data_IF_445219380755
#
_entry.id   IF_445219380755
#
_cell.length_a   1.000
_cell.length_b   1.000
_cell.length_c   1.000
_cell.angle_alpha   90.00
_cell.angle_beta   90.00
_cell.angle_gamma   90.00
#
_symmetry.space_group_name_H-M   'P 1'
#
loop_
_entity.id
_entity.type
_entity.pdbx_description
1 polymer ?
#
# COMPACT_ATOMS: atom_id res chain seq x y z
N UNK A 1 11.21 -3.65 3.08
CA UNK A 1 10.60 -3.99 4.67
C UNK A 1 10.99 -5.54 4.63
N UNK A 2 11.81 -6.05 6.07
CA UNK A 2 11.60 -6.90 6.26
C UNK A 2 10.55 -7.40 7.42
N UNK A 3 10.30 -9.01 7.09
CA UNK A 3 9.46 -9.79 8.13
C UNK A 3 9.85 -11.10 8.38
N UNK A 4 9.63 -11.51 9.76
CA UNK A 4 9.57 -12.42 10.83
C UNK A 4 9.12 -13.70 9.97
N UNK A 5 8.91 -14.67 9.77
CA UNK A 5 7.89 -15.78 9.59
C UNK A 5 7.39 -16.17 10.53
N UNK A 6 6.50 -16.21 11.22
CA UNK A 6 5.41 -17.12 12.16
C UNK A 6 4.33 -17.73 11.79
N UNK A 7 4.01 -18.52 12.84
CA UNK A 7 2.79 -19.07 12.73
C UNK A 7 1.27 -18.59 13.27
N UNK A 8 0.29 -18.38 12.99
CA UNK A 8 -0.61 -18.42 13.41
C UNK A 8 -1.86 -19.10 13.71
N UNK A 9 -3.48 -18.60 13.49
CA UNK A 9 -4.36 -19.16 14.27
C UNK A 9 -4.71 -20.37 13.06
N UNK A 10 -4.42 -20.59 11.93
CA UNK A 10 -5.00 -20.83 10.45
C UNK A 10 -6.44 -21.08 10.06
N UNK A 11 -6.44 -20.04 10.44
CA UNK A 11 -8.50 -19.04 10.26
C UNK A 11 -8.30 -18.60 8.88
N UNK A 12 -7.69 -18.33 8.44
CA UNK A 12 -7.71 -17.14 7.50
C UNK A 12 -8.07 -18.09 6.10
N UNK A 13 -7.90 -19.25 5.99
CA UNK A 13 -8.05 -20.27 4.69
C UNK A 13 -9.53 -20.50 4.44
N UNK A 14 -10.24 -20.35 5.66
CA UNK A 14 -12.01 -20.40 5.45
C UNK A 14 -12.21 -19.13 4.21
N UNK A 15 -11.86 -18.07 5.21
CA UNK A 15 -12.50 -16.84 4.43
C UNK A 15 -11.42 -16.76 3.08
N UNK A 16 -10.21 -16.76 2.67
CA UNK A 16 -9.46 -16.93 1.49
C UNK A 16 -10.18 -17.98 0.35
N UNK A 17 -10.99 -19.01 1.17
CA UNK A 17 -11.65 -19.62 -0.06
C UNK A 17 -13.17 -18.93 -0.21
N UNK A 18 -13.45 -18.05 0.20
CA UNK A 18 -14.83 -17.29 -0.02
C UNK A 18 -14.68 -16.58 -1.57
N UNK A 19 -16.22 -16.86 -2.36
CA UNK A 19 -15.92 -16.30 -3.72
C UNK A 19 -16.02 -15.26 -4.08
N UNK A 20 -16.43 -14.29 -2.86
CA UNK A 20 -16.75 -13.03 -2.66
C UNK A 20 -15.51 -11.70 -2.59
N UNK A 21 -14.50 -12.73 -1.45
CA UNK A 21 -13.04 -12.22 -1.49
C UNK A 21 -12.13 -13.00 -2.55
N UNK A 22 -12.18 -13.96 -3.08
CA UNK A 22 -11.04 -13.89 -4.43
C UNK A 22 -11.55 -13.32 -5.83
N UNK A 23 -13.11 -13.09 -5.50
CA UNK A 23 -13.30 -11.62 -7.19
C UNK A 23 -12.73 -10.48 -6.53
N UNK A 24 -13.02 -10.26 -5.85
CA UNK A 24 -12.04 -8.56 -5.53
C UNK A 24 -10.52 -8.92 -5.73
N UNK A 25 -10.04 -9.98 -5.01
CA UNK A 25 -8.92 -10.14 -4.80
C UNK A 25 -8.18 -10.16 -6.41
N UNK A 26 -8.72 -10.89 -6.98
CA UNK A 26 -8.66 -10.90 -8.74
C UNK A 26 -8.97 -9.78 -9.19
N UNK A 27 -10.25 -9.06 -9.20
CA UNK A 27 -9.96 -7.58 -9.40
C UNK A 27 -9.41 -6.48 -9.26
N UNK A 28 -8.47 -6.26 -7.99
CA UNK A 28 -8.13 -5.19 -7.54
C UNK A 28 -7.00 -5.60 -7.73
N UNK A 29 -6.19 -6.78 -7.02
CA UNK A 29 -5.08 -6.75 -6.92
C UNK A 29 -4.23 -7.93 -8.24
N UNK A 30 -5.35 -8.36 -9.15
CA UNK A 30 -4.68 -9.37 -10.21
C UNK A 30 -3.82 -10.59 -9.53
N UNK A 31 -4.73 -11.02 -8.21
CA UNK A 31 -4.56 -12.58 -7.96
C UNK A 31 -5.37 -13.31 -7.30
N UNK A 32 -5.22 -14.51 -7.67
CA UNK A 32 -6.37 -15.39 -7.23
C UNK A 32 -5.63 -16.21 -5.82
N UNK A 33 -5.69 -16.14 -5.00
CA UNK A 33 -5.25 -16.32 -3.94
C UNK A 33 -5.15 -18.02 -3.60
N UNK A 34 -3.84 -18.69 -3.27
CA UNK A 34 -3.84 -19.84 -2.51
C UNK A 34 -4.94 -19.62 -0.99
N UNK A 35 -5.93 -20.93 -1.11
CA UNK A 35 -6.51 -21.06 0.15
C UNK A 35 -5.14 -20.85 1.62
N UNK A 36 -4.91 -19.86 1.79
CA UNK A 36 -3.75 -19.24 3.59
C UNK A 36 -3.26 -18.43 3.01
N UNK A 37 -3.22 -17.98 4.02
CA UNK A 37 -1.91 -16.86 4.70
C UNK A 37 -0.56 -17.34 5.12
N UNK A 38 0.70 -16.23 4.34
CA UNK A 38 1.73 -16.49 5.32
C UNK A 38 1.87 -15.24 6.23
N UNK A 39 1.76 -15.78 7.44
CA UNK A 39 1.69 -14.74 8.63
C UNK A 39 3.63 -14.38 9.20
N UNK A 40 3.53 -12.86 8.97
CA UNK A 40 4.93 -11.66 9.48
C UNK A 40 4.47 -11.39 10.79
N UNK A 41 6.09 -11.33 11.41
CA UNK A 41 5.64 -10.03 12.53
C UNK A 41 6.97 -8.88 12.04
N UNK A 42 6.63 -7.87 11.52
CA UNK A 42 6.97 -6.52 11.29
C UNK A 42 6.51 -5.28 12.11
N UNK A 43 7.73 -4.57 12.17
CA UNK A 43 7.16 -3.56 13.05
C UNK A 43 6.35 -2.23 12.19
N UNK A 44 6.45 -2.55 10.81
CA UNK A 44 5.52 -1.47 10.48
C UNK A 44 4.11 -1.77 10.42
N UNK A 45 3.59 -2.88 11.06
CA UNK A 45 2.55 -3.26 11.44
C UNK A 45 1.15 -2.00 11.01
N UNK A 46 1.95 -0.88 12.37
CA UNK A 46 1.00 0.21 12.67
C UNK A 46 0.53 1.49 11.91
N UNK A 47 2.20 1.66 11.21
CA UNK A 47 2.04 2.32 9.82
C UNK A 47 1.19 2.24 8.76
N UNK A 48 1.41 0.69 8.07
CA UNK A 48 0.37 0.36 7.04
C UNK A 48 -1.02 0.06 7.45
N UNK A 49 -1.64 0.16 8.72
CA UNK A 49 -3.02 -0.11 9.45
C UNK A 49 -3.44 1.68 9.12
N UNK A 50 -2.69 2.76 9.46
CA UNK A 50 -2.75 4.21 9.29
C UNK A 50 -2.78 4.31 7.86
N UNK A 51 -2.15 4.10 6.76
CA UNK A 51 -1.93 4.38 5.66
C UNK A 51 -3.23 3.70 4.60
N UNK A 52 -3.75 4.50 3.61
CA UNK A 52 -4.18 4.24 2.78
C UNK A 52 -4.02 3.03 2.11
N UNK A 53 -4.83 2.31 1.77
CA UNK A 53 -4.81 0.99 0.46
C UNK A 53 -5.27 0.58 -0.44
N UNK A 54 -5.48 -0.54 -0.95
CA UNK A 54 -6.54 -1.20 -1.66
C UNK A 54 -7.45 -1.49 -0.95
N UNK A 55 -8.71 -1.49 -1.19
CA UNK A 55 -10.37 -1.58 -0.16
C UNK A 55 -10.53 -2.93 -0.68
N UNK A 56 -10.78 -4.16 -0.20
CA UNK A 56 -11.88 -5.27 -0.62
C UNK A 56 -12.62 -5.05 0.23
N UNK A 57 -13.66 -4.78 -0.30
CA UNK A 57 -15.25 -4.57 0.55
C UNK A 57 -15.45 -5.67 1.03
N UNK A 58 -16.00 -5.48 2.24
CA UNK A 58 -17.09 -6.28 3.10
C UNK A 58 -18.14 -6.76 2.37
N UNK A 59 -18.83 -7.98 2.81
CA UNK A 59 -20.13 -8.75 1.98
C UNK A 59 -20.97 -9.22 3.44
N UNK A 60 -22.24 -9.71 3.22
CA UNK A 60 -23.43 -10.21 3.45
C UNK A 60 -23.12 -11.65 3.14
N UNK A 61 -22.98 -12.60 3.77
CA UNK A 61 -23.47 -14.04 2.99
C UNK A 61 -24.08 -14.97 4.44
N UNK A 62 -25.14 -15.52 4.01
CA UNK A 62 -26.11 -16.41 4.89
C UNK A 62 -25.73 -15.53 6.12
N UNK A 63 -26.65 -14.43 6.45
CA UNK A 63 -26.86 -14.00 7.29
C UNK A 63 -26.02 -12.88 8.36
N UNK A 64 -24.75 -13.56 8.02
CA UNK A 64 -23.38 -13.12 8.37
C UNK A 64 -22.63 -11.94 7.89
N UNK A 65 -22.43 -10.88 8.81
CA UNK A 65 -21.53 -9.63 7.94
C UNK A 65 -19.75 -9.98 8.34
N UNK A 66 -19.29 -9.62 6.53
CA UNK A 66 -17.79 -9.94 6.91
C UNK A 66 -17.24 -9.01 6.35
N UNK A 67 -16.22 -8.49 7.49
CA UNK A 67 -15.50 -7.25 7.12
C UNK A 67 -14.75 -6.69 5.75
N UNK A 68 -14.53 -5.60 5.46
CA UNK A 68 -13.12 -4.86 4.39
C UNK A 68 -11.66 -5.43 4.90
N UNK A 69 -10.84 -5.60 3.76
CA UNK A 69 -9.58 -6.00 3.92
C UNK A 69 -8.79 -5.01 3.06
N UNK A 70 -7.93 -3.96 3.78
CA UNK A 70 -7.14 -3.28 3.62
C UNK A 70 -5.96 -3.93 2.45
N UNK A 71 -5.56 -4.19 1.65
CA UNK A 71 -4.36 -4.51 0.98
C UNK A 71 -3.44 -3.42 0.05
N UNK A 72 -2.07 -4.14 0.47
CA UNK A 72 -0.92 -3.54 -0.51
C UNK A 72 -0.02 -4.47 -1.08
N UNK A 73 0.12 -3.89 -2.27
CA UNK A 73 0.78 -5.10 -3.28
C UNK A 73 2.43 -4.77 -3.05
N UNK A 74 2.71 -6.04 -2.93
CA UNK A 74 4.12 -6.12 -2.82
C UNK A 74 4.55 -7.47 -3.74
N UNK A 75 6.11 -7.67 -3.19
CA UNK A 75 6.71 -8.73 -4.03
C UNK A 75 7.83 -9.55 -3.08
N UNK A 76 7.51 -10.92 -3.08
CA UNK A 76 8.33 -11.40 -2.10
C UNK A 76 9.97 -12.43 -3.36
N UNK A 77 10.91 -11.81 -3.40
CA UNK A 77 11.89 -12.40 -4.29
C UNK A 77 11.21 -12.06 -5.95
N UNK A 78 10.76 -12.94 -6.52
CA UNK A 78 10.12 -12.53 -7.76
C UNK A 78 8.73 -12.61 -7.97
N UNK A 79 8.22 -13.22 -6.42
CA UNK A 79 6.24 -13.77 -6.38
C UNK A 79 5.55 -12.44 -6.19
N UNK A 80 4.78 -12.15 -7.20
CA UNK A 80 3.81 -11.33 -6.55
C UNK A 80 2.82 -11.61 -5.57
N UNK A 81 2.88 -11.03 -4.46
CA UNK A 81 1.89 -10.83 -3.24
C UNK A 81 1.38 -9.54 -3.19
N UNK A 82 0.62 -9.86 -2.20
CA UNK A 82 -0.33 -8.37 -1.29
C UNK A 82 0.21 -8.71 0.69
N UNK A 83 0.50 -7.67 0.98
CA UNK A 83 -0.32 -7.70 2.70
C UNK A 83 -1.74 -7.50 2.24
N UNK A 84 -2.11 -8.36 3.63
CA UNK A 84 -3.49 -8.26 3.63
C UNK A 84 -3.95 -8.04 5.33
N UNK A 85 -4.52 -6.87 5.35
CA UNK A 85 -4.64 -6.37 6.67
C UNK A 85 -6.42 -6.34 6.96
N UNK A 86 -7.26 -7.22 7.43
CA UNK A 86 -8.79 -7.38 7.46
C UNK A 86 -8.69 -6.29 8.82
N UNK A 87 -10.20 -5.11 8.41
CA UNK A 87 -10.74 -4.35 9.14
C UNK A 87 -10.40 -4.15 10.70
N UNK A 88 -11.12 -5.54 11.15
CA UNK A 88 -11.31 -6.10 12.25
C UNK A 88 -10.27 -7.19 13.02
N UNK A 89 -9.02 -7.12 12.60
CA UNK A 89 -8.04 -7.66 12.88
C UNK A 89 -7.54 -7.54 14.16
N UNK A 90 -6.96 -8.69 15.03
CA UNK A 90 -6.71 -7.81 16.45
C UNK A 90 -4.83 -9.28 16.82
N UNK A 91 -4.75 -9.60 15.68
CA UNK A 91 -3.62 -10.32 15.68
C UNK A 91 -2.33 -9.69 15.57
N UNK A 92 -1.01 -9.51 16.19
CA UNK A 92 0.09 -8.69 16.00
C UNK A 92 0.95 -8.81 14.95
N UNK A 93 0.68 -9.94 13.87
CA UNK A 93 0.84 -10.45 12.62
C UNK A 93 0.44 -9.56 11.66
N UNK A 94 1.46 -9.40 10.62
CA UNK A 94 0.94 -9.15 9.22
C UNK A 94 0.41 -10.33 8.15
N UNK A 95 -0.57 -10.20 7.46
CA UNK A 95 -1.37 -11.50 6.41
C UNK A 95 -0.41 -11.44 5.13
N UNK A 96 0.03 -12.18 4.55
CA UNK A 96 0.35 -11.90 2.93
C UNK A 96 -0.32 -13.05 2.30
N UNK A 97 -0.90 -12.78 1.30
CA UNK A 97 -1.38 -13.43 0.30
C UNK A 97 -0.66 -13.74 -1.05
N UNK A 98 -0.76 -14.94 -1.78
CA UNK A 98 -0.09 -14.96 -3.03
C UNK A 98 -0.87 -15.93 -3.74
N UNK A 99 -0.69 -16.17 -5.43
CA UNK A 99 -1.29 -17.27 -5.91
C UNK A 99 -1.26 -18.61 -5.79
N UNK A 100 0.47 -18.72 -4.85
CA UNK A 100 1.18 -19.90 -4.63
C UNK A 100 1.03 -19.78 -2.91
N UNK A 101 1.30 -21.36 -2.33
CA UNK A 101 1.57 -21.56 -0.87
C UNK A 101 3.02 -21.04 -0.77
N UNK A 102 3.29 -19.39 0.16
CA UNK A 102 4.75 -19.06 -0.15
C UNK A 102 5.67 -19.97 0.75
N UNK A 103 5.41 -20.54 1.68
CA UNK A 103 6.04 -21.43 2.73
C UNK A 103 6.63 -22.43 2.06
N UNK A 104 5.96 -23.23 1.57
CA UNK A 104 6.53 -24.31 0.37
C UNK A 104 7.51 -23.91 -0.50
N UNK A 105 6.72 -23.25 -1.45
CA UNK A 105 7.70 -22.54 -2.52
C UNK A 105 8.69 -21.69 -1.98
N UNK A 106 9.40 -21.26 -1.01
CA UNK A 106 10.01 -20.70 -0.67
C UNK A 106 11.11 -21.42 0.65
N UNK A 107 10.56 -22.09 0.77
CA UNK A 107 11.14 -23.63 2.03
C UNK A 107 10.87 -22.75 3.19
N UNK A 108 9.81 -21.89 3.75
CA UNK A 108 10.50 -21.21 4.66
C UNK A 108 9.68 -21.50 6.13
N UNK A 109 10.35 -21.82 7.04
CA UNK A 109 9.88 -21.98 8.60
C UNK A 109 9.35 -20.46 9.23
N UNK A 110 9.19 -21.10 10.68
CA UNK A 110 8.98 -19.86 11.35
C UNK A 110 10.13 -19.21 11.78
N UNK A 111 10.58 -18.18 12.34
CA UNK A 111 11.75 -17.59 12.44
C UNK A 111 12.21 -17.12 11.97
N UNK A 112 12.47 -17.69 9.74
CA UNK A 112 12.63 -17.21 8.90
C UNK A 112 12.45 -15.25 8.60
N UNK A 113 13.61 -14.92 8.06
CA UNK A 113 13.94 -13.78 7.91
C UNK A 113 13.55 -13.84 6.40
N UNK A 114 12.56 -12.58 6.01
CA UNK A 114 11.87 -12.47 4.51
C UNK A 114 11.76 -11.23 3.78
N UNK A 115 12.95 -10.80 2.78
CA UNK A 115 12.46 -9.43 2.45
C UNK A 115 11.46 -8.95 1.50
N UNK A 116 10.43 -8.14 1.64
CA UNK A 116 9.22 -8.01 0.59
C UNK A 116 9.70 -6.39 0.41
N UNK A 117 9.35 -6.23 -0.87
CA UNK A 117 9.26 -4.86 -1.62
C UNK A 117 7.68 -4.46 -1.71
N UNK A 118 7.50 -3.60 -1.81
CA UNK A 118 6.44 -2.81 -1.98
C UNK A 118 6.74 -2.85 -3.59
N UNK A 119 5.51 -2.62 -4.33
CA UNK A 119 5.40 -2.36 -6.19
C UNK A 119 4.61 -1.09 -6.22
N UNK A 120 4.52 -0.27 -7.50
CA UNK A 120 3.48 0.22 -7.99
C UNK A 120 1.78 0.05 -7.69
N UNK A 121 1.02 0.83 -7.21
CA UNK A 121 -0.52 0.45 -7.59
C UNK A 121 -1.19 1.42 -7.08
N UNK A 122 -2.48 1.30 -7.65
CA UNK A 122 -3.68 2.28 -7.82
C UNK A 122 -4.20 2.14 -6.84
N UNK A 123 -4.91 3.58 -5.94
CA UNK A 123 -5.77 3.36 -4.77
C UNK A 123 -6.56 4.61 -5.05
N UNK A 124 -7.57 4.60 -3.83
CA UNK A 124 -8.31 6.40 -3.88
C UNK A 124 -7.60 6.57 -2.49
N UNK A 125 -7.20 7.86 -2.70
CA UNK A 125 -6.69 8.32 -1.37
C UNK A 125 -7.62 9.21 -0.67
N UNK A 126 -7.72 9.09 0.26
CA UNK A 126 -8.29 9.90 1.34
C UNK A 126 -8.17 11.51 1.51
N UNK A 127 -9.59 12.29 1.69
CA UNK A 127 -9.05 13.41 1.88
C UNK A 127 -8.57 14.16 2.89
N UNK A 128 -7.82 15.46 2.57
CA UNK A 128 -6.89 16.03 3.95
C UNK A 128 -7.49 17.77 3.93
N UNK A 129 -7.68 18.13 4.95
CA UNK A 129 -7.22 19.29 5.54
C UNK A 129 -5.61 20.07 5.86
N UNK A 130 -5.29 20.60 5.02
CA UNK A 130 -3.91 20.99 5.06
C UNK A 130 -3.40 22.07 5.54
N UNK A 131 -2.59 22.17 6.90
CA UNK A 131 -1.87 23.34 6.98
C UNK A 131 -0.21 23.34 6.52
N UNK A 132 -0.12 24.54 5.34
CA UNK A 132 1.13 23.96 4.61
C UNK A 132 1.71 25.58 5.11
N UNK A 133 3.20 25.04 5.19
CA UNK A 133 4.21 26.14 5.19
C UNK A 133 5.91 26.30 4.37
N UNK A 134 6.30 27.52 3.79
CA UNK A 134 6.89 27.52 3.02
C UNK A 134 8.31 27.13 3.52
N UNK A 135 9.01 25.82 3.02
CA UNK A 135 10.25 25.88 3.45
C UNK A 135 10.65 24.59 4.83
N UNK A 136 9.31 24.16 5.14
CA UNK A 136 9.29 22.81 6.54
C UNK A 136 9.86 21.81 5.80
N UNK A 137 10.99 21.57 5.99
CA UNK A 137 12.34 20.25 5.32
C UNK A 137 11.43 19.03 6.41
N UNK A 138 10.60 19.08 7.23
CA UNK A 138 10.02 18.26 8.27
C UNK A 138 8.81 17.84 8.15
N UNK A 139 7.65 18.69 7.35
CA UNK A 139 6.65 17.94 7.08
C UNK A 139 6.54 16.93 7.23
N UNK A 140 5.27 16.25 7.46
CA UNK A 140 4.97 14.68 7.27
C UNK A 140 4.39 14.61 5.64
N UNK A 141 4.10 16.24 5.00
CA UNK A 141 3.28 15.90 3.51
C UNK A 141 3.98 16.96 2.83
N UNK A 142 4.84 16.52 1.65
CA UNK A 142 5.38 17.90 0.80
C UNK A 142 4.55 17.30 -0.40
N UNK A 143 4.48 18.86 -1.24
CA UNK A 143 4.01 18.76 -2.61
C UNK A 143 4.67 19.57 -3.13
N UNK A 144 5.18 18.61 -4.57
CA UNK A 144 6.65 19.31 -5.30
C UNK A 144 5.67 20.01 -6.53
N UNK A 145 5.65 20.75 -6.33
CA UNK A 145 5.20 21.98 -7.82
C UNK A 145 6.31 21.85 -9.46
N UNK A 146 7.65 21.58 -8.66
CA UNK A 146 8.20 20.97 -9.93
C UNK A 146 8.82 19.30 -10.02
N UNK A 147 9.69 19.21 -10.72
CA UNK A 147 9.79 17.56 -10.75
C UNK A 147 10.84 17.52 -9.57
N UNK A 148 10.80 16.28 -8.86
CA UNK A 148 11.22 15.79 -7.53
C UNK A 148 12.54 15.65 -8.13
N UNK A 149 12.56 15.40 -8.82
CA UNK A 149 14.72 14.92 -9.57
C UNK A 149 15.32 16.31 -9.17
N UNK A 150 14.85 17.70 -9.67
CA UNK A 150 15.76 18.79 -9.99
C UNK A 150 16.48 18.61 -8.53
N UNK A 151 17.80 19.35 -8.55
CA UNK A 151 18.74 19.79 -7.44
C UNK A 151 17.83 20.57 -6.00
N UNK A 152 17.13 20.98 -6.90
CA UNK A 152 16.57 22.40 -5.59
C UNK A 152 14.71 22.46 -6.18
N UNK A 153 14.18 21.43 -6.36
CA UNK A 153 12.35 21.58 -6.46
C UNK A 153 11.82 22.43 -5.93
N UNK A 154 11.14 23.46 -6.21
CA UNK A 154 9.75 23.97 -5.50
C UNK A 154 9.06 23.03 -4.74
N UNK A 155 8.84 23.10 -3.04
CA UNK A 155 8.79 22.03 -2.48
C UNK A 155 7.35 23.07 -1.88
N UNK A 156 6.75 22.59 -1.01
CA UNK A 156 5.70 22.90 -0.09
C UNK A 156 5.08 21.98 1.29
N UNK A 157 6.09 22.32 2.31
CA UNK A 157 5.83 21.67 3.46
C UNK A 157 4.27 21.58 3.92
N UNK A 158 3.70 20.67 4.50
CA UNK A 158 2.30 20.49 4.71
C UNK A 158 1.93 19.54 6.22
N UNK A 159 0.94 19.67 6.80
CA UNK A 159 0.82 18.78 7.95
C UNK A 159 -0.75 18.73 7.84
N UNK A 160 -1.37 17.16 8.02
CA UNK A 160 -2.58 16.79 8.67
C UNK A 160 -3.21 17.60 9.66
N UNK A 161 -3.96 18.76 9.30
CA UNK A 161 -4.81 19.81 10.94
C UNK A 161 -5.55 20.21 9.96
N UNK A 162 -6.60 21.09 11.06
CA UNK A 162 -7.85 22.04 10.38
C UNK A 162 -7.16 23.10 9.74
N UNK A 163 -6.57 22.66 8.38
CA UNK A 163 -5.77 24.73 7.49
C UNK A 163 -7.05 24.60 6.59
N UNK A 164 -6.87 25.57 5.54
CA UNK A 164 -7.37 26.77 4.78
C UNK A 164 -6.72 25.50 3.06
N UNK A 165 -6.35 24.64 3.20
CA UNK A 165 -6.17 23.90 2.19
C UNK A 165 -6.76 22.64 1.75
N UNK A 166 -7.32 22.58 0.97
CA UNK A 166 -7.54 20.83 0.98
C UNK A 166 -7.02 20.19 -0.30
N UNK A 167 -6.94 18.89 0.25
CA UNK A 167 -6.05 17.97 -0.96
C UNK A 167 -7.48 16.71 -0.87
N UNK A 168 -7.57 17.00 -2.20
CA UNK A 168 -9.29 16.11 -2.20
C UNK A 168 -9.06 15.04 -2.13
N UNK A 169 -10.31 13.93 -2.11
CA UNK A 169 -9.84 12.48 -2.58
C UNK A 169 -10.29 12.08 -3.87
N UNK A 170 -9.01 11.63 -4.43
CA UNK A 170 -8.78 11.17 -5.66
C UNK A 170 -8.20 9.71 -6.05
N UNK A 171 -8.33 9.26 -7.33
CA UNK A 171 -6.91 8.19 -7.34
C UNK A 171 -5.96 8.38 -7.56
N UNK A 172 -4.80 8.08 -6.97
CA UNK A 172 -3.50 7.75 -6.91
C UNK A 172 -2.66 6.76 -8.01
N UNK A 173 -2.12 6.89 -8.48
CA UNK A 173 -0.77 5.85 -8.49
C UNK A 173 0.30 6.20 -7.30
N UNK A 174 0.50 5.40 -6.49
CA UNK A 174 1.21 5.09 -4.95
C UNK A 174 2.34 4.01 -5.13
N UNK A 175 3.39 4.44 -4.30
CA UNK A 175 4.33 3.87 -3.98
C UNK A 175 5.00 3.48 -2.93
N UNK A 176 5.04 2.69 -2.18
CA UNK A 176 5.56 2.72 -0.41
C UNK A 176 6.77 2.51 -0.63
N UNK A 177 7.65 2.55 -0.02
CA UNK A 177 9.33 2.44 0.05
C UNK A 177 9.70 2.81 1.62
N UNK A 178 11.00 1.99 2.07
CA UNK A 178 12.12 2.83 2.45
C UNK A 178 13.20 2.81 2.05
N UNK A 179 13.78 4.22 2.17
CA UNK A 179 14.72 4.78 1.92
C UNK A 179 14.91 5.99 0.62
N UNK A 180 15.76 5.73 -0.07
CA UNK A 180 15.59 6.59 -1.34
C UNK A 180 14.71 6.81 -1.97
N UNK A 181 14.03 8.28 -1.97
CA UNK A 181 13.07 8.98 -2.43
C UNK A 181 12.86 9.35 -4.08
N UNK A 182 14.34 9.64 -4.38
CA UNK A 182 14.20 10.02 -5.76
C UNK A 182 14.50 8.70 -6.99
N UNK A 183 15.03 7.27 -6.25
CA UNK A 183 14.94 6.57 -6.65
C UNK A 183 13.67 5.64 -7.39
N UNK A 184 12.85 5.56 -5.90
CA UNK A 184 11.54 4.75 -5.42
C UNK A 184 10.59 5.92 -6.40
N UNK A 185 10.41 7.93 -6.56
CA UNK A 185 10.10 8.36 -7.70
C UNK A 185 10.11 8.17 -8.77
N UNK A 186 11.36 8.04 -9.47
CA UNK A 186 11.62 7.34 -10.86
C UNK A 186 10.74 5.93 -11.30
N UNK A 187 10.82 5.52 -9.90
CA UNK A 187 10.36 4.01 -10.28
C UNK A 187 8.90 4.07 -10.80
N UNK A 188 8.13 5.03 -9.67
CA UNK A 188 6.56 4.94 -9.58
C UNK A 188 6.43 5.91 -11.29
N UNK A 189 6.94 7.18 -11.55
CA UNK A 189 6.62 8.05 -12.75
C UNK A 189 7.04 6.97 -13.82
N UNK A 190 8.09 6.31 -14.17
CA UNK A 190 7.91 4.81 -15.08
C UNK A 190 6.94 4.28 -15.21
N UNK A 191 6.78 3.75 -14.36
CA UNK A 191 5.51 2.70 -14.12
C UNK A 191 4.05 3.72 -14.33
N UNK A 192 3.67 4.61 -13.87
CA UNK A 192 2.64 5.23 -14.10
C UNK A 192 2.69 5.82 -15.25
N UNK A 193 3.45 6.56 -16.23
CA UNK A 193 4.03 6.65 -17.63
C UNK A 193 3.11 6.29 -18.74
N UNK A 194 3.16 4.90 -18.43
CA UNK A 194 2.80 3.91 -19.22
C UNK A 194 1.52 3.29 -19.53
N UNK A 195 0.87 4.42 -18.44
CA UNK A 195 -1.08 4.15 -18.89
C UNK A 195 -1.32 5.17 -18.10
N UNK A 196 -0.90 6.01 -17.69
CA UNK A 196 -1.52 7.08 -16.88
C UNK A 196 -0.96 8.51 -17.72
N UNK A 197 -1.59 9.51 -17.65
CA UNK A 197 -1.36 10.80 -17.49
C UNK A 197 -1.50 11.47 -16.13
N UNK A 198 -0.48 12.07 -15.41
CA UNK A 198 -0.16 12.67 -14.52
C UNK A 198 -0.97 13.66 -14.14
N UNK A 199 -1.63 14.36 -13.51
CA UNK A 199 -2.71 15.53 -13.29
C UNK A 199 -2.23 16.63 -12.40
N UNK A 200 -1.62 16.18 -11.72
CA UNK A 200 -0.83 17.06 -10.42
C UNK A 200 -0.16 17.04 -9.96
N UNK A 201 1.14 17.91 -9.26
CA UNK A 201 2.46 17.75 -8.32
C UNK A 201 2.41 16.83 -7.86
N UNK A 202 3.71 16.16 -7.71
CA UNK A 202 3.55 14.51 -6.84
C UNK A 202 3.92 15.32 -5.60
N UNK A 203 3.38 14.36 -4.74
CA UNK A 203 3.06 14.16 -3.34
C UNK A 203 3.93 13.11 -2.62
N UNK A 204 4.77 13.42 -1.65
CA UNK A 204 5.63 12.42 -0.73
C UNK A 204 4.99 12.93 1.07
N UNK A 205 4.55 11.32 1.57
CA UNK A 205 3.85 11.44 2.55
C UNK A 205 4.73 10.41 3.45
N UNK A 206 5.71 11.51 4.44
CA UNK A 206 6.05 10.18 5.49
C UNK A 206 5.11 9.92 6.96
N UNK A 207 5.94 8.75 7.06
CA UNK A 207 5.17 8.01 8.03
C UNK A 207 6.18 7.30 8.87
N UNK A 208 7.64 8.49 9.26
CA UNK A 208 8.58 8.03 9.77
C UNK A 208 9.32 6.35 9.47
N UNK A 209 8.88 5.90 9.26
CA UNK A 209 9.90 4.76 9.00
C UNK A 209 9.16 4.05 7.15
N UNK A 210 8.37 4.35 6.69
CA UNK A 210 8.11 4.26 5.37
C UNK A 210 7.83 5.48 5.04
N UNK A 211 7.79 5.75 3.62
CA UNK A 211 7.20 6.50 2.86
C UNK A 211 6.56 6.64 1.57
N UNK A 212 5.55 7.16 1.16
CA UNK A 212 4.98 6.95 0.57
C UNK A 212 4.62 8.13 -0.74
N UNK A 213 5.24 7.94 -2.50
CA UNK A 213 4.79 8.80 -3.52
C UNK A 213 3.57 8.59 -3.96
N UNK A 214 2.81 9.80 -4.18
CA UNK A 214 1.84 9.71 -4.96
C UNK A 214 1.58 10.49 -5.89
N UNK A 215 1.18 9.89 -6.70
CA UNK A 215 0.40 10.72 -8.42
C UNK A 215 -0.56 10.94 -8.64
N UNK A 216 -1.21 11.95 -8.54
CA UNK A 216 -2.40 12.14 -9.14
C UNK A 216 -2.57 11.66 -10.97
N UNK A 217 -3.78 10.66 -10.96
CA UNK A 217 -3.90 10.33 -12.75
C UNK A 217 -5.07 10.34 -13.09
N UNK A 218 -4.69 10.39 -14.03
CA UNK A 218 -6.14 10.49 -15.33
C UNK A 218 -6.11 8.84 -16.58
N UNK A 219 -6.78 8.46 -16.58
CA UNK A 219 -6.26 7.47 -17.60
C UNK A 219 -6.02 7.78 -19.27
N UNK A 220 -4.90 7.39 -19.62
CA UNK A 220 -4.93 7.76 -20.97
C UNK A 220 -6.39 7.66 -22.32
N UNK A 221 -6.84 8.60 -22.20
CA UNK A 221 -7.59 7.97 -23.32
C UNK A 221 -6.77 6.88 -24.46
N UNK A 222 -7.37 6.09 -24.75
CA UNK A 222 -6.90 5.48 -26.26
C UNK A 222 -7.68 6.01 -27.64
#
# INVERSE_FOLDING_TARGET
MIGIVTSGRKKAKNFMSMEEYKKQFKEELGINPYAGTLNILSPYKKILEEMDGIMVRGFIRKGKKYGGVKCFPVKIGRLKAAIVIPEKSKEEYLEIISKHNLREKLQLKDGDKIKIKFIPFLKWRRKYLLDCEEGEKKARIKIYYENPLLKNPLIEGCEERKGNKVLPSRIVASMIFEGNEKENFKKLLTWTKKRYSIMYPPILIDYGQLKEWQLEIKWNTA
#
